data_IF_739075777760
#
_entry.id   IF_739075777760
#
_cell.length_a   1.000
_cell.length_b   1.000
_cell.length_c   1.000
_cell.angle_alpha   90.00
_cell.angle_beta   90.00
_cell.angle_gamma   90.00
#
_symmetry.space_group_name_H-M   'P 1'
#
loop_
_entity.id
_entity.type
_entity.pdbx_description
1 polymer ?
#
# COMPACT_ATOMS: atom_id res chain seq x y z
N UNK A 1 30.87 55.15 46.99
CA UNK A 1 31.82 54.47 46.01
C UNK A 1 30.79 53.05 45.89
N UNK A 2 30.61 52.60 44.69
CA UNK A 2 30.32 53.19 43.38
C UNK A 2 30.36 51.94 43.08
N UNK A 3 29.45 51.39 41.54
CA UNK A 3 28.95 52.30 40.21
C UNK A 3 28.43 51.20 39.68
N UNK A 4 27.31 51.93 39.06
CA UNK A 4 26.05 50.54 38.16
C UNK A 4 27.01 50.26 36.62
N UNK A 5 26.68 49.24 36.64
CA UNK A 5 27.40 48.42 35.41
C UNK A 5 26.58 48.00 34.06
N UNK A 6 25.87 48.85 33.37
CA UNK A 6 25.05 48.35 32.23
C UNK A 6 25.49 47.54 31.61
N UNK A 7 24.68 46.90 30.60
CA UNK A 7 24.87 46.59 29.06
C UNK A 7 25.82 45.00 28.58
N UNK A 8 25.84 44.13 27.97
CA UNK A 8 25.67 44.35 26.88
C UNK A 8 25.13 42.81 26.18
N UNK A 9 24.19 42.92 24.74
CA UNK A 9 23.91 41.76 24.01
C UNK A 9 24.95 40.91 23.28
N UNK A 10 25.12 40.06 22.71
CA UNK A 10 25.94 38.98 22.25
C UNK A 10 25.62 37.52 22.57
N UNK A 11 24.66 37.17 21.69
CA UNK A 11 24.93 36.13 20.61
C UNK A 11 25.20 34.63 20.46
N UNK A 12 23.87 34.09 20.59
CA UNK A 12 24.42 32.93 19.37
C UNK A 12 25.34 31.62 19.63
N UNK A 13 24.89 30.40 20.07
CA UNK A 13 25.37 29.32 19.82
C UNK A 13 23.69 28.67 19.75
N UNK A 14 23.61 28.30 18.86
CA UNK A 14 23.62 27.46 17.67
C UNK A 14 23.59 25.78 18.57
N UNK A 15 23.05 25.56 18.64
CA UNK A 15 22.81 23.98 19.17
C UNK A 15 21.65 22.90 18.60
N UNK A 16 21.59 22.85 17.19
CA UNK A 16 20.03 22.45 16.55
C UNK A 16 20.58 21.10 17.55
N UNK A 17 19.47 20.62 18.04
CA UNK A 17 18.88 19.48 18.58
C UNK A 17 17.31 19.52 17.48
N UNK A 18 17.31 19.44 15.95
CA UNK A 18 16.88 18.98 15.17
C UNK A 18 16.05 17.67 15.66
N UNK A 19 15.05 17.56 16.39
CA UNK A 19 14.62 16.15 16.37
C UNK A 19 14.45 15.82 14.99
N UNK A 20 15.49 14.97 14.26
CA UNK A 20 15.57 14.01 13.27
C UNK A 20 14.61 12.75 13.96
N UNK A 21 13.74 12.94 14.98
CA UNK A 21 12.35 12.02 14.70
C UNK A 21 11.89 12.15 12.99
N UNK A 22 12.37 11.97 12.16
CA UNK A 22 11.86 11.02 10.66
C UNK A 22 11.68 9.99 11.71
N UNK A 23 9.72 9.71 11.57
CA UNK A 23 9.65 8.25 11.75
C UNK A 23 10.34 7.36 10.56
N UNK A 24 11.32 6.56 11.06
CA UNK A 24 11.69 5.63 10.13
C UNK A 24 10.71 4.82 10.09
N UNK A 25 9.72 4.75 8.94
CA UNK A 25 8.29 4.19 8.90
C UNK A 25 8.66 3.29 8.40
N UNK A 26 8.48 2.15 10.06
CA UNK A 26 8.41 1.11 9.93
C UNK A 26 7.11 0.43 9.26
N UNK A 27 7.39 0.30 8.17
CA UNK A 27 6.53 -0.51 7.39
C UNK A 27 6.21 -2.15 7.34
N UNK A 28 6.63 -3.08 8.61
CA UNK A 28 6.90 -4.02 8.88
C UNK A 28 5.25 -4.47 9.78
N UNK A 29 5.20 -3.60 10.12
CA UNK A 29 3.88 -4.03 11.40
C UNK A 29 2.73 -3.71 11.67
N UNK A 30 2.51 -2.07 11.07
CA UNK A 30 1.45 -1.34 10.96
C UNK A 30 0.09 -1.93 9.83
N UNK A 31 -0.33 -3.00 10.43
CA UNK A 31 -1.78 -2.86 9.17
C UNK A 31 -2.65 -1.39 9.58
N UNK A 32 -3.21 -1.75 7.71
CA UNK A 32 -4.09 -0.80 7.91
C UNK A 32 -5.43 -0.69 8.13
N UNK A 33 -6.49 0.15 8.10
CA UNK A 33 -7.65 -0.30 8.89
C UNK A 33 -8.29 -0.83 7.28
N UNK A 34 -8.25 -0.78 6.77
CA UNK A 34 -8.72 -1.45 5.17
C UNK A 34 -8.08 -2.96 5.42
N UNK A 35 -6.74 -3.06 5.33
CA UNK A 35 -6.43 -4.63 5.71
C UNK A 35 -7.14 -5.44 7.54
N UNK A 36 -7.44 -4.64 8.60
CA UNK A 36 -7.77 -5.10 9.40
C UNK A 36 -9.20 -5.88 9.05
N UNK A 37 -10.30 -5.04 8.36
CA UNK A 37 -11.35 -5.45 7.73
C UNK A 37 -11.26 -6.47 6.63
N UNK A 38 -10.72 -6.79 5.94
CA UNK A 38 -10.31 -7.68 4.85
C UNK A 38 -9.61 -9.17 5.93
N UNK A 39 -9.26 -8.61 6.67
CA UNK A 39 -8.51 -10.19 7.60
C UNK A 39 -9.97 -10.34 8.34
N UNK A 40 -10.36 -9.46 9.23
CA UNK A 40 -11.56 -9.54 10.11
C UNK A 40 -13.18 -10.92 8.75
N UNK A 41 -13.11 -10.22 7.21
CA UNK A 41 -13.79 -10.68 6.37
C UNK A 41 -13.51 -12.18 5.94
N UNK A 42 -12.35 -11.98 5.74
CA UNK A 42 -11.20 -13.58 5.38
C UNK A 42 -11.32 -14.89 6.34
N UNK A 43 -11.41 -14.35 8.02
CA UNK A 43 -11.65 -15.65 9.11
C UNK A 43 -13.26 -15.82 8.87
N UNK A 44 -13.92 -14.65 8.91
CA UNK A 44 -15.41 -15.01 8.74
C UNK A 44 -16.07 -16.03 7.64
N UNK A 45 -15.80 -15.68 6.48
CA UNK A 45 -15.60 -16.39 4.99
C UNK A 45 -14.96 -17.54 5.05
N UNK A 46 -13.69 -17.94 5.60
CA UNK A 46 -13.10 -19.22 5.53
C UNK A 46 -13.29 -20.23 6.98
N UNK A 47 -14.21 -19.27 7.85
CA UNK A 47 -14.40 -20.03 9.17
C UNK A 47 -12.86 -20.14 10.23
N UNK A 48 -11.92 -19.34 9.88
CA UNK A 48 -10.82 -19.88 10.91
C UNK A 48 -10.37 -18.62 11.47
N UNK A 49 -9.99 -18.60 12.29
CA UNK A 49 -9.24 -18.30 13.58
C UNK A 49 -8.32 -17.13 13.56
N UNK A 50 -7.32 -17.16 12.45
CA UNK A 50 -6.57 -15.73 11.92
C UNK A 50 -6.06 -16.14 10.89
N UNK A 51 -5.82 -15.14 10.22
CA UNK A 51 -5.15 -14.76 8.70
C UNK A 51 -4.06 -14.07 8.73
N UNK A 52 -3.03 -14.04 8.49
CA UNK A 52 -1.62 -13.03 8.09
C UNK A 52 -1.95 -12.30 7.11
N UNK A 53 -1.29 -11.15 7.21
CA UNK A 53 -1.64 -10.38 6.07
C UNK A 53 -0.94 -10.41 4.64
N UNK A 54 0.18 -11.48 4.93
CA UNK A 54 1.08 -11.86 3.81
C UNK A 54 0.04 -13.67 3.36
N UNK A 55 -0.85 -13.84 3.76
CA UNK A 55 -1.58 -15.67 3.55
C UNK A 55 -2.54 -15.46 2.71
N UNK A 56 -2.15 -16.46 1.45
CA UNK A 56 -2.88 -16.39 0.23
C UNK A 56 -4.03 -16.83 0.41
N UNK A 57 -5.36 -16.28 -0.27
CA UNK A 57 -6.18 -16.88 -0.18
C UNK A 57 -7.07 -18.08 -0.24
N UNK A 58 -5.96 -18.64 -1.59
CA UNK A 58 -5.97 -20.04 -1.66
C UNK A 58 -5.70 -21.45 -0.86
N UNK A 59 -4.48 -20.81 -0.43
CA UNK A 59 -3.29 -21.01 0.65
C UNK A 59 -3.83 -21.90 2.12
N UNK A 60 -4.70 -20.90 2.90
CA UNK A 60 -5.50 -21.27 3.73
C UNK A 60 -6.79 -21.76 3.49
N UNK A 61 -7.00 -22.04 2.41
CA UNK A 61 -8.54 -23.05 2.39
C UNK A 61 -9.35 -22.59 1.47
N UNK A 62 -9.19 -21.47 0.56
CA UNK A 62 -10.18 -20.25 -0.19
C UNK A 62 -10.64 -20.82 -1.48
N UNK A 63 -11.66 -20.94 -2.04
CA UNK A 63 -11.90 -20.95 -2.91
C UNK A 63 -12.71 -20.05 -4.33
N UNK A 64 -12.81 -20.02 -5.22
CA UNK A 64 -13.70 -19.13 -6.11
C UNK A 64 -14.88 -18.78 -5.78
N UNK A 65 -15.81 -19.79 -5.23
CA UNK A 65 -16.89 -19.29 -4.55
C UNK A 65 -16.88 -18.39 -3.18
N UNK A 66 -16.45 -18.58 -2.39
CA UNK A 66 -15.97 -17.58 -1.68
C UNK A 66 -14.90 -16.19 -1.96
N UNK A 67 -14.53 -16.04 -2.46
CA UNK A 67 -14.17 -14.89 -3.26
C UNK A 67 -15.86 -13.90 -3.56
N UNK A 68 -16.28 -14.80 -4.15
CA UNK A 68 -17.93 -13.70 -4.41
C UNK A 68 -18.47 -13.25 -3.19
N UNK A 69 -18.29 -14.41 -2.06
CA UNK A 69 -19.17 -13.48 -0.61
C UNK A 69 -17.61 -12.80 -0.34
N UNK A 70 -16.55 -12.76 -0.21
CA UNK A 70 -15.53 -11.55 0.00
C UNK A 70 -15.73 -10.46 -0.28
N UNK A 71 -16.33 -10.70 -2.06
CA UNK A 71 -16.26 -9.47 -2.52
C UNK A 71 -17.59 -8.52 -2.07
N UNK A 72 -18.83 -9.25 -2.07
CA UNK A 72 -20.41 -9.17 -1.01
C UNK A 72 -19.68 -7.94 0.01
N UNK A 73 -18.93 -8.87 0.88
CA UNK A 73 -18.84 -8.30 2.47
C UNK A 73 -17.92 -6.89 2.27
N UNK A 74 -16.71 -6.80 1.84
CA UNK A 74 -15.88 -5.64 1.56
C UNK A 74 -17.38 -4.30 0.56
N UNK A 75 -17.98 -5.02 -0.22
CA UNK A 75 -19.24 -3.68 -0.55
C UNK A 75 -19.79 -3.25 0.57
N UNK A 76 -20.37 -4.47 1.23
CA UNK A 76 -21.01 -3.71 2.61
C UNK A 76 -20.36 -2.81 4.01
N UNK A 77 -18.84 -3.79 4.27
CA UNK A 77 -18.00 -2.68 4.88
C UNK A 77 -17.40 -1.76 4.70
N UNK A 78 -17.42 -1.83 3.38
CA UNK A 78 -15.80 -0.56 2.92
C UNK A 78 -16.61 0.14 1.62
N UNK A 79 -18.04 0.01 1.96
CA UNK A 79 -18.47 0.64 0.41
C UNK A 79 -17.63 0.55 -0.79
N UNK A 80 -17.28 -0.34 -1.12
CA UNK A 80 -16.41 -0.86 -1.94
C UNK A 80 -16.54 -2.03 -2.67
N UNK A 81 -16.50 -1.78 -3.97
CA UNK A 81 -17.05 -3.32 -5.14
C UNK A 81 -15.72 -3.48 -5.58
N UNK A 82 -14.52 -3.87 -5.69
CA UNK A 82 -13.49 -4.69 -6.49
C UNK A 82 -14.31 -4.92 -7.48
N UNK A 83 -13.65 -5.35 -8.74
CA UNK A 83 -13.83 -6.40 -9.15
C UNK A 83 -13.40 -7.79 -8.87
N UNK A 84 -14.38 -9.27 -9.26
CA UNK A 84 -13.77 -10.13 -8.82
C UNK A 84 -12.04 -10.93 -9.86
N UNK A 85 -12.10 -9.73 -10.61
CA UNK A 85 -10.34 -9.97 -11.23
C UNK A 85 -9.42 -9.66 -10.03
N UNK A 86 -9.98 -8.26 -9.86
CA UNK A 86 -9.14 -8.02 -9.02
C UNK A 86 -8.15 -8.86 -7.60
N UNK A 87 -9.33 -9.40 -7.04
CA UNK A 87 -9.47 -10.06 -5.91
C UNK A 87 -8.37 -11.52 -6.00
N UNK A 88 -8.61 -11.78 -7.53
CA UNK A 88 -7.91 -13.27 -8.08
C UNK A 88 -6.20 -12.55 -8.34
N UNK A 89 -6.21 -11.18 -8.44
CA UNK A 89 -4.29 -10.58 -8.83
C UNK A 89 -4.18 -10.38 -7.38
N UNK A 90 -4.67 -9.93 -6.38
CA UNK A 90 -4.65 -9.40 -4.57
C UNK A 90 -5.05 -10.59 -3.95
N UNK A 91 -4.38 -11.60 -4.08
CA UNK A 91 -4.90 -12.80 -3.27
C UNK A 91 -4.33 -12.72 -2.08
N UNK A 92 -3.73 -11.81 -1.35
CA UNK A 92 -3.50 -11.39 0.25
C UNK A 92 -4.16 -9.86 0.58
N UNK A 93 -4.16 -10.25 2.19
CA UNK A 93 -4.84 -9.68 2.85
C UNK A 93 -3.79 -8.10 2.66
N UNK A 94 -2.70 -7.76 2.65
CA UNK A 94 -1.67 -6.92 2.38
C UNK A 94 -2.11 -6.26 0.78
N UNK A 95 -1.76 -7.39 -0.33
CA UNK A 95 -2.03 -6.69 -1.58
C UNK A 95 -3.50 -6.30 -2.04
N UNK A 96 -4.75 -6.66 -1.65
CA UNK A 96 -6.17 -6.62 -2.03
C UNK A 96 -6.24 -4.78 -0.58
N UNK A 97 -5.26 -4.93 0.37
CA UNK A 97 -5.71 -3.72 0.99
C UNK A 97 -4.85 -2.52 0.31
N UNK A 98 -3.87 -2.67 -0.07
CA UNK A 98 -3.12 -1.48 -1.04
C UNK A 98 -3.80 -1.34 -1.80
N UNK A 99 -4.65 -2.17 -2.94
CA UNK A 99 -5.15 -1.62 -3.63
C UNK A 99 -6.32 -1.18 -3.55
N UNK A 100 -7.07 -1.51 -2.79
CA UNK A 100 -8.28 -1.04 -2.51
C UNK A 100 -8.01 0.97 -1.52
N UNK A 101 -7.28 1.12 -1.07
CA UNK A 101 -6.58 1.86 -0.32
C UNK A 101 -6.11 3.26 -1.80
N UNK A 102 -5.53 2.57 -2.70
CA UNK A 102 -5.05 3.12 -3.98
C UNK A 102 -6.32 3.36 -4.56
N UNK A 103 -7.48 2.89 -4.70
CA UNK A 103 -8.55 3.22 -5.16
C UNK A 103 -9.67 3.69 -4.45
N UNK A 104 -9.52 4.08 -3.49
CA UNK A 104 -10.09 4.49 -2.93
C UNK A 104 -9.45 6.20 -2.87
N UNK A 105 -8.30 6.72 -3.14
CA UNK A 105 -7.69 7.93 -3.42
C UNK A 105 -8.28 8.01 -4.41
N UNK A 106 -8.64 7.30 -5.24
CA UNK A 106 -8.90 7.76 -6.77
C UNK A 106 -10.85 7.44 -6.57
N UNK A 107 -11.71 8.87 -6.25
CA UNK A 107 -12.78 9.06 -6.24
C UNK A 107 -13.58 8.36 -6.92
N UNK A 108 -14.65 7.62 -6.35
CA UNK A 108 -16.20 6.85 -7.29
C UNK A 108 -16.39 7.47 -8.42
N UNK A 109 -16.42 8.99 -8.16
CA UNK A 109 -17.36 9.65 -9.45
C UNK A 109 -17.00 9.96 -10.77
N UNK A 110 -15.51 9.22 -10.98
CA UNK A 110 -14.48 10.17 -12.17
C UNK A 110 -14.06 8.51 -12.97
N UNK A 111 -14.91 7.12 -12.28
CA UNK A 111 -14.30 6.15 -13.03
C UNK A 111 -15.17 5.60 -13.81
N UNK A 112 -14.46 4.93 -14.99
CA UNK A 112 -15.73 3.85 -16.05
C UNK A 112 -15.78 2.71 -15.72
N UNK A 113 -16.83 2.44 -15.97
CA UNK A 113 -16.85 1.01 -15.89
C UNK A 113 -16.05 0.10 -15.43
N UNK A 114 -16.48 -0.71 -14.67
CA UNK A 114 -15.83 -1.45 -13.80
C UNK A 114 -14.99 -2.52 -14.81
N UNK A 115 -15.25 -2.90 -16.41
CA UNK A 115 -14.95 -3.63 -17.40
C UNK A 115 -13.94 -3.13 -18.11
N UNK A 116 -14.41 -1.76 -17.98
CA UNK A 116 -12.95 -0.78 -18.69
C UNK A 116 -11.82 -0.46 -17.87
N UNK A 117 -12.25 0.14 -16.60
CA UNK A 117 -10.81 -0.17 -15.40
C UNK A 117 -9.89 -1.25 -15.67
N UNK A 118 -10.13 -2.94 -15.65
CA UNK A 118 -9.93 -3.66 -15.86
C UNK A 118 -8.34 -3.63 -17.15
N UNK A 119 -9.14 -3.65 -18.41
CA UNK A 119 -8.67 -2.77 -19.43
C UNK A 119 -7.48 -1.62 -19.68
N UNK A 120 -7.96 -0.10 -18.92
CA UNK A 120 -7.38 0.67 -18.60
C UNK A 120 -6.06 0.04 -17.68
N UNK A 121 -6.21 -0.28 -17.08
CA UNK A 121 -4.95 -0.92 -15.41
C UNK A 121 -4.13 -2.13 -16.27
N UNK A 122 -5.07 -3.17 -17.35
CA UNK A 122 -3.79 -4.17 -18.12
C UNK A 122 -3.08 -3.22 -19.15
N UNK A 123 -3.65 -2.18 -19.71
CA UNK A 123 -2.83 -1.42 -20.30
C UNK A 123 -1.81 -0.76 -20.11
N UNK A 124 -2.22 -0.25 -18.50
CA UNK A 124 -1.12 0.66 -17.83
C UNK A 124 -0.12 -0.39 -17.00
N UNK A 125 -0.37 -1.68 -16.97
CA UNK A 125 0.77 -2.34 -16.48
C UNK A 125 1.53 -3.26 -17.49
N UNK A 126 0.97 -2.88 -18.89
CA UNK A 126 2.00 -3.47 -19.23
C UNK A 126 2.85 -2.42 -19.88
N UNK A 127 3.06 -0.90 -19.76
CA UNK A 127 3.34 0.42 -20.23
C UNK A 127 4.70 0.40 -18.88
N UNK A 128 4.03 0.12 -17.90
CA UNK A 128 4.98 -0.19 -16.66
C UNK A 128 5.84 -1.12 -16.35
N UNK A 129 5.56 -2.00 -16.54
CA UNK A 129 6.26 -3.91 -17.61
C UNK A 129 7.50 -2.94 -18.84
N UNK A 130 7.44 -2.57 -19.70
CA UNK A 130 7.99 -1.57 -21.02
C UNK A 130 9.45 -0.98 -20.34
N UNK A 131 9.14 0.00 -19.59
CA UNK A 131 9.71 0.83 -18.69
C UNK A 131 10.53 0.38 -17.87
N UNK A 132 10.56 -0.79 -17.27
CA UNK A 132 11.42 -1.74 -16.41
C UNK A 132 12.68 -2.47 -17.23
N UNK A 133 12.02 -2.86 -17.97
CA UNK A 133 13.13 -3.76 -19.16
C UNK A 133 13.93 -2.97 -19.64
N UNK A 134 14.11 -1.75 -19.99
CA UNK A 134 15.00 -0.54 -20.94
C UNK A 134 16.24 -0.27 -19.98
N UNK A 135 16.46 -0.92 -18.59
CA UNK A 135 17.31 -0.82 -17.67
C UNK A 135 18.70 -1.75 -17.61
N UNK A 136 18.36 -2.49 -18.22
CA UNK A 136 19.35 -4.18 -18.08
C UNK A 136 20.93 -4.14 -18.97
N UNK A 137 20.50 -3.53 -20.12
CA UNK A 137 21.60 -3.49 -21.32
C UNK A 137 22.54 -2.60 -21.49
N UNK A 138 23.48 -2.34 -20.52
CA UNK A 138 24.71 -1.88 -20.81
C UNK A 138 25.82 -1.91 -19.36
N UNK A 139 25.49 -3.52 -19.13
CA UNK A 139 26.95 -3.81 -18.54
C UNK A 139 27.54 -5.09 -18.93
N UNK A 140 28.33 -5.57 -19.95
CA UNK A 140 29.02 -6.46 -20.85
C UNK A 140 29.58 -6.20 -21.71
N UNK A 141 30.77 -5.22 -21.91
CA UNK A 141 31.59 -4.99 -22.91
C UNK A 141 33.08 -4.49 -22.55
N UNK A 142 33.85 -4.83 -21.50
CA UNK A 142 35.08 -5.02 -20.97
C UNK A 142 35.46 -5.94 -21.66
N UNK A 143 36.91 -6.00 -22.39
CA UNK A 143 37.75 -6.78 -22.22
C UNK A 143 38.02 -8.37 -23.53
N UNK A 144 38.07 -7.60 -24.93
CA UNK A 144 39.40 -8.82 -25.26
C UNK A 144 39.58 -8.04 -26.65
N UNK A 145 40.78 -7.81 -26.93
CA UNK A 145 42.00 -7.93 -27.94
C UNK A 145 42.48 -6.49 -28.93
#
# INVERSE_FOLDING_TARGET
MGAQGSRTHGERRAGTARPDDSPVEHDSATWTNTERTLAEIWCEVLEIDQVGVLDNFFDVGGYSMLMHVVRDRISQRLNMRPHIVELFEHPTVRALGGFLDGAAAMRPADLPDGSERARARSRLARLRDQRNRGFDDDHDSVERG
#
